data_IF_809970305657
#
_entry.id   IF_809970305657
#
_cell.length_a   1.000
_cell.length_b   1.000
_cell.length_c   1.000
_cell.angle_alpha   90.00
_cell.angle_beta   90.00
_cell.angle_gamma   90.00
#
_symmetry.space_group_name_H-M   'P 1'
#
loop_
_entity.id
_entity.type
_entity.pdbx_description
1 polymer ?
#
# COMPACT_ATOMS: atom_id res chain seq x y z
N UNK A 1 41.72 -17.99 -4.75
CA UNK A 1 41.66 -17.23 -3.69
C UNK A 1 40.89 -16.34 -3.74
N UNK A 2 40.99 -15.36 -5.52
CA UNK A 2 40.72 -14.43 -5.44
C UNK A 2 38.92 -14.58 -6.62
N UNK A 3 38.88 -15.81 -7.04
CA UNK A 3 37.86 -15.97 -7.48
C UNK A 3 36.50 -16.17 -6.54
N UNK A 4 36.58 -16.77 -5.35
CA UNK A 4 35.86 -16.74 -4.18
C UNK A 4 35.52 -15.58 -3.89
N UNK A 5 36.33 -14.60 -3.83
CA UNK A 5 35.44 -13.37 -3.72
C UNK A 5 35.41 -12.36 -4.82
N UNK A 6 35.56 -12.86 -5.80
CA UNK A 6 34.99 -12.12 -7.26
C UNK A 6 33.30 -12.50 -6.96
N UNK A 7 32.88 -13.93 -7.05
CA UNK A 7 31.93 -14.66 -6.70
C UNK A 7 30.47 -14.18 -5.61
N UNK A 8 31.42 -13.79 -4.11
CA UNK A 8 30.62 -13.39 -3.00
C UNK A 8 30.61 -11.51 -3.27
N UNK A 9 31.36 -10.81 -3.75
CA UNK A 9 31.03 -9.27 -4.23
C UNK A 9 30.17 -9.93 -5.18
N UNK A 10 30.01 -10.25 -6.24
CA UNK A 10 28.75 -10.51 -7.26
C UNK A 10 27.65 -10.69 -6.44
N UNK A 11 27.11 -11.62 -5.90
CA UNK A 11 26.45 -11.89 -4.76
C UNK A 11 25.98 -10.90 -3.81
N UNK A 12 26.94 -10.41 -3.09
CA UNK A 12 26.49 -8.99 -2.37
C UNK A 12 25.99 -8.03 -3.54
N UNK A 13 26.40 -7.41 -4.15
CA UNK A 13 25.92 -6.66 -5.32
C UNK A 13 24.68 -6.62 -5.85
N UNK A 14 24.40 -8.12 -5.99
CA UNK A 14 22.97 -8.53 -6.89
C UNK A 14 21.33 -8.26 -5.46
N UNK A 15 22.50 -8.58 -4.05
CA UNK A 15 21.07 -8.46 -2.85
C UNK A 15 21.68 -7.29 -2.33
N UNK A 16 22.54 -6.23 -2.25
CA UNK A 16 22.21 -4.69 -2.39
C UNK A 16 21.59 -4.16 -3.19
N UNK A 17 21.03 -4.52 -4.79
CA UNK A 17 20.75 -3.99 -5.44
C UNK A 17 19.12 -4.55 -5.77
N UNK A 18 18.80 -5.78 -5.33
CA UNK A 18 17.75 -6.27 -5.03
C UNK A 18 16.68 -5.59 -4.01
N UNK A 19 17.57 -5.30 -2.97
CA UNK A 19 17.21 -4.45 -1.40
C UNK A 19 17.21 -2.83 -1.84
N UNK A 20 17.73 -2.17 -2.49
CA UNK A 20 17.60 -1.32 -2.80
C UNK A 20 16.16 -0.54 -4.06
N UNK A 21 16.19 -2.04 -4.94
CA UNK A 21 15.11 -1.83 -5.66
C UNK A 21 13.72 -1.81 -5.05
N UNK A 22 13.66 -2.59 -3.90
CA UNK A 22 12.87 -3.03 -3.23
C UNK A 22 12.37 -1.98 -2.05
N UNK A 23 13.20 -1.34 -1.40
CA UNK A 23 13.25 -0.04 -0.63
C UNK A 23 12.10 1.23 -1.49
N UNK A 24 13.24 1.03 -2.59
CA UNK A 24 12.58 2.58 -3.49
C UNK A 24 10.97 2.09 -3.94
N UNK A 25 10.96 1.16 -4.54
CA UNK A 25 9.45 1.22 -4.55
C UNK A 25 8.65 1.26 -3.63
N UNK A 26 8.76 0.68 -2.01
CA UNK A 26 8.05 0.92 -0.93
C UNK A 26 7.95 2.25 -0.39
N UNK A 27 9.03 2.91 -1.00
CA UNK A 27 8.98 4.84 -0.64
C UNK A 27 8.36 5.37 -1.56
N UNK A 28 8.06 4.55 -2.65
CA UNK A 28 6.78 5.33 -4.01
C UNK A 28 5.64 4.58 -3.12
N UNK A 29 5.08 3.69 -3.08
CA UNK A 29 4.24 3.04 -2.87
C UNK A 29 3.61 3.78 -1.41
N UNK A 30 4.32 4.05 -0.30
CA UNK A 30 3.83 5.21 0.95
C UNK A 30 3.77 6.98 0.32
N UNK A 31 4.26 7.16 -1.02
CA UNK A 31 3.94 8.74 -1.19
C UNK A 31 2.29 8.21 -2.13
N UNK A 32 2.69 7.19 -2.57
CA UNK A 32 1.58 7.19 -3.68
C UNK A 32 0.00 7.11 -1.88
N UNK A 33 0.34 6.52 -1.29
CA UNK A 33 -0.96 6.44 -0.28
C UNK A 33 -1.12 7.68 0.37
N UNK A 34 -0.06 8.57 0.91
CA UNK A 34 0.39 9.85 1.41
C UNK A 34 -0.56 10.94 0.10
N UNK A 35 -0.14 10.93 -1.18
CA UNK A 35 -1.00 12.09 -1.81
C UNK A 35 -2.44 11.31 -2.29
N UNK A 36 -2.44 10.24 -2.66
CA UNK A 36 -3.82 10.06 -2.53
C UNK A 36 -4.81 10.94 -0.98
N UNK A 37 -4.40 10.16 0.15
CA UNK A 37 -5.18 11.02 1.40
C UNK A 37 -5.43 12.46 0.91
N UNK A 38 -4.28 13.04 0.29
CA UNK A 38 -3.70 14.32 0.83
C UNK A 38 -4.65 15.40 -0.82
N UNK A 39 -5.27 14.46 -1.66
CA UNK A 39 -6.01 14.77 -2.60
C UNK A 39 -7.45 14.52 -2.12
N UNK A 40 -7.76 14.24 -1.06
CA UNK A 40 -8.94 13.52 -0.86
C UNK A 40 -9.16 14.85 -0.06
N UNK A 41 -10.74 15.75 0.17
CA UNK A 41 -11.03 16.72 0.92
C UNK A 41 -11.15 16.09 2.70
N UNK A 42 -10.91 17.16 3.07
CA UNK A 42 -10.16 17.24 4.49
C UNK A 42 -11.72 16.95 5.26
N UNK A 43 -12.86 16.77 4.69
CA UNK A 43 -13.94 16.56 5.62
C UNK A 43 -13.85 15.14 5.38
N UNK A 44 -13.68 14.45 4.28
CA UNK A 44 -13.46 12.83 3.90
C UNK A 44 -12.41 12.13 3.95
N UNK A 45 -11.27 12.78 4.55
CA UNK A 45 -10.25 12.42 5.41
C UNK A 45 -10.41 11.63 6.50
N UNK A 46 -10.31 10.34 6.76
CA UNK A 46 -10.58 9.68 8.29
C UNK A 46 -8.88 9.40 8.78
N UNK A 47 -7.68 9.76 7.88
CA UNK A 47 -6.89 9.80 8.43
C UNK A 47 -5.96 10.82 7.94
N UNK A 48 -5.17 11.61 8.61
CA UNK A 48 -4.05 12.50 8.39
C UNK A 48 -3.29 12.10 7.11
N UNK A 49 -3.11 12.49 5.91
CA UNK A 49 -2.58 12.40 5.04
C UNK A 49 -0.68 11.96 6.22
N UNK A 50 0.11 12.59 6.55
CA UNK A 50 1.37 12.26 7.32
C UNK A 50 1.42 11.02 7.70
N UNK A 51 0.23 10.98 8.74
CA UNK A 51 0.31 9.81 9.23
C UNK A 51 0.54 8.30 8.73
N UNK A 52 0.49 8.06 6.81
CA UNK A 52 0.84 7.66 6.34
C UNK A 52 2.38 7.13 6.71
N UNK A 53 3.34 7.11 6.77
CA UNK A 53 4.91 7.31 7.44
C UNK A 53 4.97 7.18 8.56
N UNK A 54 4.52 6.75 9.33
CA UNK A 54 4.61 5.65 10.66
C UNK A 54 4.66 4.13 10.13
N UNK A 55 4.27 3.52 8.87
CA UNK A 55 4.36 2.28 8.50
C UNK A 55 5.83 2.10 8.32
N UNK A 56 6.95 3.29 8.24
CA UNK A 56 8.04 2.61 8.15
C UNK A 56 8.65 2.62 9.52
N UNK A 57 8.04 2.72 10.61
CA UNK A 57 8.49 2.22 11.94
C UNK A 57 8.39 0.32 11.91
N UNK A 58 9.39 -0.22 12.18
CA UNK A 58 9.70 -1.63 12.00
C UNK A 58 8.44 -2.06 13.08
N UNK A 59 8.53 -2.35 14.30
CA UNK A 59 7.02 -3.17 14.84
C UNK A 59 5.53 -2.07 14.84
N UNK A 60 5.67 -1.03 14.83
CA UNK A 60 4.92 -0.46 14.55
C UNK A 60 4.03 -0.28 13.98
N UNK A 61 4.98 -0.10 12.42
CA UNK A 61 4.24 -0.46 10.93
C UNK A 61 3.74 -1.40 10.83
N UNK A 62 3.88 -2.69 11.08
CA UNK A 62 3.38 -3.74 11.06
C UNK A 62 1.46 -3.81 11.63
N UNK A 63 1.30 -3.07 12.39
CA UNK A 63 0.44 -3.04 13.39
C UNK A 63 -0.33 -1.65 12.24
N UNK A 64 0.30 -0.77 12.57
CA UNK A 64 -0.42 0.62 11.69
C UNK A 64 -0.26 0.30 10.32
N UNK A 65 -0.10 -0.50 9.75
CA UNK A 65 -0.52 -0.57 8.32
C UNK A 65 -2.13 -1.50 8.01
N UNK A 66 -2.45 -1.77 8.83
CA UNK A 66 -4.14 -2.19 8.55
C UNK A 66 -4.80 -0.93 9.35
N UNK A 67 -4.72 -0.08 10.46
CA UNK A 67 -5.03 1.10 10.06
C UNK A 67 -4.90 1.85 9.33
N UNK A 68 -3.95 1.90 8.41
CA UNK A 68 -3.74 2.70 6.96
C UNK A 68 -4.49 2.34 6.22
N UNK A 69 -4.87 0.61 5.94
CA UNK A 69 -5.29 0.24 4.71
C UNK A 69 -6.64 0.44 5.16
N UNK A 70 -7.31 0.27 6.29
CA UNK A 70 -8.89 0.75 6.68
C UNK A 70 -9.60 2.22 6.76
N UNK A 71 -7.96 2.84 7.16
CA UNK A 71 -9.02 4.43 7.28
C UNK A 71 -8.53 5.27 5.46
N UNK A 72 -7.96 4.43 4.76
CA UNK A 72 -7.71 5.45 3.32
C UNK A 72 -8.96 4.79 2.22
N UNK A 73 -9.09 3.53 2.97
CA UNK A 73 -10.24 2.59 2.26
C UNK A 73 -11.58 3.00 2.59
N UNK A 74 -12.03 3.64 3.75
CA UNK A 74 -12.94 4.23 4.54
C UNK A 74 -13.13 5.96 3.69
N UNK A 75 -11.38 6.22 3.65
CA UNK A 75 -11.35 7.95 3.32
C UNK A 75 -11.91 7.86 1.14
N UNK A 76 -11.44 7.00 0.98
CA UNK A 76 -12.23 6.78 -0.55
C UNK A 76 -13.33 6.81 -0.71
N UNK A 77 -14.03 5.65 0.20
CA UNK A 77 -15.32 6.00 0.31
C UNK A 77 -16.25 6.72 0.49
N UNK A 78 -15.83 7.73 1.46
CA UNK A 78 -16.20 8.76 1.75
C UNK A 78 -16.11 9.63 0.68
N UNK A 79 -14.96 10.01 0.33
CA UNK A 79 -15.09 10.81 -0.81
C UNK A 79 -15.43 10.46 -2.42
N UNK A 80 -15.79 9.49 -2.72
CA UNK A 80 -16.54 8.68 -3.92
C UNK A 80 -17.98 8.70 -3.73
N UNK A 81 -18.46 9.16 -2.01
CA UNK A 81 -20.01 8.81 -1.59
C UNK A 81 -20.44 10.17 -1.05
N UNK A 82 -19.72 11.04 -1.63
CA UNK A 82 -20.18 12.67 -0.91
C UNK A 82 -21.30 12.97 -1.47
N UNK A 83 -22.44 14.06 -0.62
CA UNK A 83 -23.20 14.08 -1.29
C UNK A 83 -23.06 15.65 -2.06
N UNK A 84 -21.86 16.45 -2.04
CA UNK A 84 -21.78 17.76 -2.24
C UNK A 84 -21.57 17.62 -3.69
N UNK A 85 -22.41 18.25 -4.49
CA UNK A 85 -22.80 18.59 -6.43
C UNK A 85 -21.21 17.99 -7.23
N UNK A 86 -20.69 17.29 -6.86
CA UNK A 86 -19.92 16.42 -8.03
C UNK A 86 -19.25 14.90 -6.93
N UNK A 87 -20.29 14.51 -6.79
CA UNK A 87 -20.04 13.02 -6.75
C UNK A 87 -18.82 12.49 -8.32
N UNK A 88 -17.91 11.76 -7.73
CA UNK A 88 -16.89 11.28 -8.71
C UNK A 88 -18.09 10.43 -9.61
N UNK A 89 -18.66 9.51 -8.93
CA UNK A 89 -19.48 8.87 -9.55
C UNK A 89 -21.03 9.75 -9.75
N UNK A 90 -21.41 10.10 -10.91
CA UNK A 90 -23.01 10.70 -10.85
C UNK A 90 -24.16 9.74 -10.50
N UNK A 91 -23.75 8.50 -10.47
CA UNK A 91 -24.93 7.23 -11.21
C UNK A 91 -24.34 5.89 -9.90
N UNK A 92 -23.38 5.71 -9.36
CA UNK A 92 -22.90 4.43 -8.38
C UNK A 92 -22.56 5.12 -7.60
N UNK A 93 -23.43 5.11 -6.01
CA UNK A 93 -22.98 5.27 -4.89
C UNK A 93 -22.26 3.75 -4.68
N UNK A 94 -21.50 3.91 -3.90
CA UNK A 94 -20.96 2.78 -3.70
C UNK A 94 -21.44 2.22 -2.30
N UNK A 95 -22.43 1.11 -2.36
CA UNK A 95 -23.45 0.47 -0.45
C UNK A 95 -22.42 0.43 0.04
N UNK A 96 -22.78 0.86 1.35
CA UNK A 96 -22.16 0.84 2.34
C UNK A 96 -21.28 -0.35 2.86
N UNK A 97 -21.65 -1.04 2.99
CA UNK A 97 -21.04 -2.66 3.11
C UNK A 97 -19.87 -3.01 2.59
N UNK A 98 -19.39 -2.46 0.65
CA UNK A 98 -18.43 -2.42 0.12
C UNK A 98 -17.10 -1.27 0.29
N UNK A 99 -16.02 -2.01 1.07
CA UNK A 99 -14.91 -1.05 1.22
C UNK A 99 -14.11 -1.19 0.22
N UNK A 100 -13.93 -0.14 -0.91
CA UNK A 100 -12.70 -0.23 -1.66
C UNK A 100 -11.37 -0.17 -0.86
N UNK A 101 -10.33 -1.15 -2.07
CA UNK A 101 -8.98 -1.63 -1.88
C UNK A 101 -8.73 -2.42 -0.32
N UNK A 102 -10.05 -2.43 0.07
CA UNK A 102 -10.41 -3.59 1.62
C UNK A 102 -9.14 -4.26 1.58
N UNK A 103 -9.98 -5.16 1.04
CA UNK A 103 -9.77 -7.05 1.13
C UNK A 103 -8.20 -7.21 0.47
N UNK A 104 -7.91 -6.27 -0.42
CA UNK A 104 -6.86 -6.73 -1.10
C UNK A 104 -5.49 -6.02 -0.31
N UNK A 105 -5.90 -4.73 0.71
CA UNK A 105 -4.95 -4.53 1.68
C UNK A 105 -4.50 -5.20 2.54
N UNK A 106 -5.96 -5.82 3.46
CA UNK A 106 -5.48 -6.65 4.09
C UNK A 106 -5.41 -8.16 3.92
N UNK A 107 -5.16 -8.96 2.31
CA UNK A 107 -4.63 -9.98 2.41
C UNK A 107 -3.29 -9.66 2.14
N UNK A 108 -2.64 -8.31 1.63
CA UNK A 108 -1.47 -8.15 1.82
C UNK A 108 -0.24 -7.89 3.24
N UNK A 109 -1.09 -7.34 3.81
CA UNK A 109 -0.54 -7.08 5.22
C UNK A 109 -0.91 -8.27 5.62
N UNK A 110 -1.41 -9.34 5.89
CA UNK A 110 -1.63 -10.56 6.61
C UNK A 110 -0.37 -11.24 5.74
N UNK A 111 -0.22 -11.33 4.51
CA UNK A 111 0.96 -11.89 3.71
C UNK A 111 2.13 -11.50 4.34
N UNK A 112 2.74 -10.23 4.73
CA UNK A 112 3.44 -9.76 5.20
C UNK A 112 4.04 -10.07 6.83
N UNK A 113 3.15 -9.90 7.53
CA UNK A 113 3.11 -10.46 8.74
C UNK A 113 3.42 -11.86 8.84
N UNK A 114 2.68 -12.98 8.74
CA UNK A 114 3.10 -13.83 8.10
C UNK A 114 4.32 -14.40 7.38
N UNK A 115 4.79 -13.60 6.66
CA UNK A 115 6.62 -13.70 6.11
C UNK A 115 7.58 -13.26 6.96
N UNK A 116 6.95 -12.71 8.21
CA UNK A 116 7.76 -12.35 9.19
C UNK A 116 8.41 -13.46 10.50
N UNK A 117 7.39 -14.48 10.52
CA UNK A 117 7.32 -15.49 11.18
C UNK A 117 8.68 -16.76 10.53
N UNK A 118 9.76 -17.27 11.52
CA UNK A 118 10.53 -17.90 10.89
C UNK A 118 9.83 -19.68 11.03
N UNK A 119 9.17 -19.38 9.89
CA UNK A 119 8.55 -21.29 9.60
C UNK A 119 8.43 -21.20 8.07
N UNK A 120 9.82 -21.78 7.98
CA UNK A 120 10.67 -22.19 6.05
C UNK A 120 9.67 -22.16 5.08
N UNK A 121 8.58 -23.36 5.40
CA UNK A 121 7.74 -23.94 4.33
C UNK A 121 6.52 -23.01 3.92
N UNK A 122 6.34 -21.60 5.20
CA UNK A 122 5.07 -20.88 4.80
C UNK A 122 5.60 -19.46 4.20
N UNK A 123 6.89 -19.37 4.21
CA UNK A 123 7.72 -17.88 4.36
C UNK A 123 7.79 -18.03 2.81
N UNK A 124 8.42 -18.74 1.95
CA UNK A 124 8.17 -18.89 0.92
C UNK A 124 7.43 -18.52 0.05
N UNK A 125 6.04 -19.33 -0.02
CA UNK A 125 4.48 -19.33 -0.47
C UNK A 125 4.22 -18.02 0.01
N UNK A 126 4.29 -17.21 1.20
CA UNK A 126 3.92 -15.93 1.27
C UNK A 126 4.79 -14.48 1.06
N UNK A 127 5.89 -14.91 0.76
CA UNK A 127 6.39 -13.64 0.11
C UNK A 127 6.15 -13.51 -1.27
N UNK A 128 5.98 -14.30 -2.02
CA UNK A 128 4.99 -14.79 -2.91
C UNK A 128 4.00 -13.95 -3.33
N UNK A 129 3.37 -14.71 -2.86
CA UNK A 129 1.90 -14.19 -2.43
C UNK A 129 1.63 -12.44 -2.20
N UNK A 130 2.28 -11.96 -1.06
CA UNK A 130 2.34 -10.86 -0.74
C UNK A 130 2.83 -9.83 -1.41
N UNK A 131 3.91 -10.29 -2.78
CA UNK A 131 4.15 -9.05 -3.54
C UNK A 131 3.27 -8.75 -4.68
N UNK A 132 2.50 -10.30 -4.72
CA UNK A 132 1.19 -10.26 -5.85
C UNK A 132 0.25 -9.35 -5.44
N UNK A 133 -0.27 -9.31 -3.92
CA UNK A 133 -1.12 -8.43 -3.52
C UNK A 133 -0.85 -6.97 -3.22
N UNK A 134 0.55 -6.77 -3.05
CA UNK A 134 1.03 -5.59 -2.78
C UNK A 134 0.90 -4.73 -4.40
N UNK A 135 1.37 -5.45 -5.22
CA UNK A 135 1.15 -4.61 -6.57
C UNK A 135 -0.54 -4.49 -7.13
N UNK A 136 -1.28 -5.21 -6.52
CA UNK A 136 -2.53 -5.32 -7.08
C UNK A 136 -3.18 -4.26 -6.06
N UNK A 137 -2.62 -3.89 -4.79
CA UNK A 137 -3.53 -2.89 -4.02
C UNK A 137 -2.91 -1.59 -4.21
N UNK A 138 -1.26 -1.10 -4.93
CA UNK A 138 -0.91 -0.54 -5.23
C UNK A 138 -1.59 -0.09 -6.40
N UNK A 139 -1.80 -0.78 -7.35
CA UNK A 139 -2.38 -0.09 -8.37
C UNK A 139 -3.77 0.12 -8.86
N UNK A 140 -4.82 -0.43 -7.24
CA UNK A 140 -6.06 -0.14 -7.34
C UNK A 140 -6.08 1.71 -6.60
N UNK A 141 -5.45 1.50 -5.98
CA UNK A 141 -5.08 2.85 -5.38
C UNK A 141 -4.96 3.63 -6.26
N UNK A 142 -3.92 3.42 -7.14
CA UNK A 142 -3.42 4.73 -8.60
C UNK A 142 -4.49 4.60 -9.20
N UNK A 143 -5.24 3.75 -9.66
CA UNK A 143 -6.55 4.12 -10.37
C UNK A 143 -7.35 4.81 -9.19
N UNK A 144 -8.43 4.46 -8.05
CA UNK A 144 -8.82 5.54 -7.42
C UNK A 144 -8.20 7.03 -7.27
N UNK A 145 -6.97 6.87 -7.00
CA UNK A 145 -6.05 8.29 -6.85
C UNK A 145 -6.24 9.09 -8.41
N UNK A 146 -6.16 8.32 -9.67
CA UNK A 146 -6.49 9.23 -10.56
C UNK A 146 -7.94 9.58 -10.95
N UNK A 147 -9.06 8.99 -10.47
CA UNK A 147 -10.52 9.31 -10.31
C UNK A 147 -10.48 10.63 -9.67
N UNK A 148 -10.01 10.78 -8.18
CA UNK A 148 -10.26 11.81 -7.33
C UNK A 148 -9.43 12.61 -7.89
N UNK A 149 -8.00 12.73 -8.72
CA UNK A 149 -7.34 14.00 -9.20
C UNK A 149 -8.13 14.40 -10.31
N UNK A 150 -9.08 13.61 -11.14
CA UNK A 150 -9.89 14.39 -12.73
C UNK A 150 -11.24 15.12 -12.56
N UNK A 151 -11.69 14.74 -10.92
CA UNK A 151 -12.49 15.86 -10.83
C UNK A 151 -11.89 17.09 -9.86
N UNK A 152 -10.67 17.07 -9.15
CA UNK A 152 -9.99 18.32 -9.17
C UNK A 152 -10.17 19.69 -10.22
N UNK A 153 -10.12 19.04 -11.28
CA UNK A 153 -9.63 19.83 -12.20
C UNK A 153 -11.30 20.59 -12.90
#
# INVERSE_FOLDING_TARGET
>A
MDDLNSEAKTEILLLLLTLLVFLISGLVFLITQFRTLDEIRPENQRLSPPKVWLQLIPVYGLVWQFFVISRLSDSIRAELNSPVGDSILPEESIPANVRPTFAVGIAYATCFCVGILPIDTIKSAASLLGIIFWIIYWVQLAKYKRKITKRAK
#
